data_IF_913937616975
#
_entry.id   IF_913937616975
#
_cell.length_a   1.000
_cell.length_b   1.000
_cell.length_c   1.000
_cell.angle_alpha   90.00
_cell.angle_beta   90.00
_cell.angle_gamma   90.00
#
_symmetry.space_group_name_H-M   'P 1'
#
loop_
_entity.id
_entity.type
_entity.pdbx_description
1 polymer ?
#
# COMPACT_ATOMS: atom_id res chain seq x y z
N UNK A 1 -14.07 -12.15 -6.05
CA UNK A 1 -13.78 -11.92 -6.31
C UNK A 1 -12.88 -10.10 -5.84
N UNK A 2 -11.86 -10.32 -5.43
CA UNK A 2 -11.01 -8.51 -5.03
C UNK A 2 -11.00 -7.81 -6.37
N UNK A 3 -11.49 -6.44 -6.38
CA UNK A 3 -11.09 -5.72 -7.77
C UNK A 3 -9.92 -5.16 -7.26
N UNK A 4 -9.05 -5.76 -8.46
CA UNK A 4 -7.76 -4.89 -8.63
C UNK A 4 -7.13 -4.38 -9.52
N UNK A 5 -7.49 -2.78 -9.45
CA UNK A 5 -6.69 -1.78 -10.88
C UNK A 5 -5.00 -2.03 -10.66
N UNK A 6 -4.53 -1.45 -9.38
CA UNK A 6 -3.24 -1.71 -9.43
C UNK A 6 -2.89 -2.47 -7.86
N UNK A 7 -1.15 -2.36 -8.42
CA UNK A 7 -0.40 -2.95 -6.64
C UNK A 7 0.54 -1.84 -6.75
N UNK A 8 0.82 -1.58 -4.89
CA UNK A 8 2.10 -0.69 -5.05
C UNK A 8 2.75 -1.04 -3.63
N UNK A 9 4.10 -1.82 -4.02
CA UNK A 9 4.66 -2.00 -2.45
C UNK A 9 4.55 -0.66 -1.98
N UNK A 10 4.83 -1.01 -0.33
CA UNK A 10 4.69 0.23 0.45
C UNK A 10 6.07 0.26 1.70
N UNK A 11 6.81 1.42 1.45
CA UNK A 11 7.81 1.71 2.37
C UNK A 11 7.18 2.59 3.33
N UNK A 12 7.73 2.39 4.81
CA UNK A 12 7.91 3.75 5.41
C UNK A 12 8.55 4.00 6.32
N UNK A 13 9.34 4.92 6.80
CA UNK A 13 10.20 5.48 7.78
C UNK A 13 9.89 4.58 9.01
N UNK A 14 8.93 5.64 9.75
CA UNK A 14 8.02 5.60 10.89
C UNK A 14 6.98 4.54 11.01
N UNK A 15 7.51 3.32 11.90
CA UNK A 15 6.87 2.19 11.95
C UNK A 15 5.70 2.62 12.77
N UNK A 16 5.52 3.31 13.64
CA UNK A 16 4.15 3.56 14.22
C UNK A 16 3.00 3.96 12.92
N UNK A 17 3.47 5.13 12.46
CA UNK A 17 2.53 5.51 10.78
C UNK A 17 2.50 4.26 10.31
N UNK A 18 3.59 3.31 10.06
CA UNK A 18 3.27 2.24 8.93
C UNK A 18 1.91 1.28 9.73
N UNK A 19 2.07 0.67 10.86
CA UNK A 19 1.00 0.59 12.11
C UNK A 19 -0.19 0.94 11.88
N UNK A 20 -0.63 2.29 11.79
CA UNK A 20 -1.65 3.17 11.19
C UNK A 20 -2.34 3.03 10.14
N UNK A 21 -1.52 2.72 9.39
CA UNK A 21 -1.52 2.48 7.63
C UNK A 21 -2.45 0.75 7.35
N UNK A 22 -1.53 -0.03 8.08
CA UNK A 22 -2.19 -0.99 8.27
C UNK A 22 -3.56 -1.28 8.82
N UNK A 23 -3.30 -1.03 10.07
CA UNK A 23 -4.71 -0.90 10.88
C UNK A 23 -6.06 -0.50 9.94
N UNK A 24 -5.81 0.71 9.09
CA UNK A 24 -6.75 1.10 8.52
C UNK A 24 -6.68 0.74 6.97
N UNK A 25 -5.82 0.21 6.15
CA UNK A 25 -6.08 -0.05 4.63
C UNK A 25 -6.09 -2.04 4.83
N UNK A 26 -6.10 -2.51 5.72
CA UNK A 26 -5.95 -3.74 5.96
C UNK A 26 -6.90 -4.68 4.69
N UNK A 27 -7.93 -4.25 4.50
CA UNK A 27 -8.89 -4.82 3.51
C UNK A 27 -8.03 -4.97 2.13
N UNK A 28 -7.02 -3.86 2.05
CA UNK A 28 -6.65 -3.80 0.59
C UNK A 28 -4.80 -3.96 0.95
N UNK A 29 -4.74 -4.92 1.94
CA UNK A 29 -3.33 -4.94 2.22
C UNK A 29 -2.71 -6.57 1.70
N UNK A 30 -1.68 -6.98 0.84
CA UNK A 30 -1.30 -8.63 1.04
C UNK A 30 0.26 -8.49 1.27
N UNK A 31 0.24 -9.60 1.32
CA UNK A 31 2.31 -9.90 1.46
C UNK A 31 2.68 -10.87 0.26
N UNK A 32 3.97 -9.97 -0.16
CA UNK A 32 3.80 -10.60 -1.55
C UNK A 32 5.09 -12.00 -1.34
N UNK A 33 5.94 -12.87 -1.85
CA UNK A 33 6.37 -13.79 -1.69
C UNK A 33 7.51 -13.51 -1.36
N UNK A 34 8.09 -12.60 -1.08
CA UNK A 34 9.44 -12.19 -0.29
C UNK A 34 9.23 -11.71 1.14
N UNK A 35 7.61 -11.62 1.32
CA UNK A 35 7.48 -10.99 2.70
C UNK A 35 7.41 -9.74 2.84
N UNK A 36 7.08 -8.76 1.91
CA UNK A 36 6.48 -7.52 2.14
C UNK A 36 5.39 -7.09 2.20
N UNK A 37 5.35 -5.54 2.24
CA UNK A 37 4.15 -5.42 2.49
C UNK A 37 3.54 -4.92 1.09
N UNK A 38 2.52 -4.98 0.49
CA UNK A 38 1.84 -4.26 -0.66
C UNK A 38 0.32 -3.89 -1.08
N UNK A 39 0.10 -2.55 -0.96
CA UNK A 39 -1.18 -2.01 -1.18
C UNK A 39 -1.80 -2.36 -2.30
N UNK A 40 -2.65 -2.59 -2.43
CA UNK A 40 -3.84 -3.66 -3.38
C UNK A 40 -4.71 -2.72 -3.77
N UNK A 41 -4.89 -1.53 -4.59
CA UNK A 41 -6.11 -0.30 -4.93
C UNK A 41 -6.82 -0.48 -5.66
N UNK A 42 -8.10 -0.80 -5.57
CA UNK A 42 -9.07 -1.62 -6.41
C UNK A 42 -9.22 -0.40 -7.82
N UNK A 43 -8.97 0.96 -8.04
CA UNK A 43 -9.45 1.58 -8.63
C UNK A 43 -7.95 2.56 -8.65
N UNK A 44 -7.88 3.27 -9.90
CA UNK A 44 -6.79 4.47 -9.87
C UNK A 44 -7.34 5.22 -8.37
N UNK A 45 -8.26 5.70 -8.31
CA UNK A 45 -8.98 6.74 -7.46
C UNK A 45 -8.17 6.36 -6.08
N UNK A 46 -8.70 4.83 -6.11
CA UNK A 46 -8.59 4.58 -4.62
C UNK A 46 -6.81 4.85 -4.16
N UNK A 47 -6.09 4.60 -5.10
CA UNK A 47 -4.85 4.83 -5.05
C UNK A 47 -4.04 6.42 -5.01
N UNK A 48 -4.86 7.06 -5.62
CA UNK A 48 -4.75 8.65 -5.16
C UNK A 48 -4.96 9.48 -3.77
N UNK A 49 -6.60 8.44 -3.31
CA UNK A 49 -6.69 8.86 -2.27
C UNK A 49 -6.04 8.40 -0.95
N UNK A 50 -5.67 6.82 -1.38
CA UNK A 50 -4.10 6.55 -0.39
C UNK A 50 -2.96 7.68 -0.14
N UNK A 51 -2.52 7.80 -1.49
CA UNK A 51 -1.83 8.56 -1.62
C UNK A 51 -1.76 10.40 -0.65
N UNK A 52 -2.80 10.56 -1.20
CA UNK A 52 -3.04 12.14 -0.27
C UNK A 52 -3.38 12.00 0.95
N UNK A 53 -3.88 10.68 1.31
CA UNK A 53 -3.93 10.54 3.29
C UNK A 53 -3.10 9.76 4.04
N UNK A 54 -1.92 9.20 3.38
CA UNK A 54 -0.75 8.82 4.10
C UNK A 54 0.37 8.72 3.41
N UNK A 55 0.54 10.76 3.10
CA UNK A 55 1.50 10.98 2.46
C UNK A 55 3.20 10.35 3.27
N UNK A 56 3.05 10.43 4.06
CA UNK A 56 4.10 10.05 4.93
C UNK A 56 4.68 8.17 4.47
N UNK A 57 3.86 7.35 3.66
CA UNK A 57 4.04 6.22 3.07
C UNK A 57 4.05 5.55 1.76
N UNK A 58 5.15 5.54 1.53
CA UNK A 58 6.17 5.63 0.17
C UNK A 58 4.91 4.22 -0.75
N UNK A 59 4.11 4.99 -1.97
CA UNK A 59 4.06 3.56 -2.64
C UNK A 59 4.58 3.05 -4.13
N UNK A 60 5.36 2.48 -3.86
CA UNK A 60 6.68 2.01 -4.92
C UNK A 60 5.71 1.16 -6.68
N UNK A 61 5.91 1.58 -7.51
CA UNK A 61 5.49 1.09 -8.80
C UNK A 61 6.21 0.19 -9.14
N UNK A 62 7.53 -0.01 -9.06
CA UNK A 62 8.23 -1.34 -9.12
C UNK A 62 9.53 -0.94 -7.98
N UNK A 63 10.11 -2.26 -7.32
CA UNK A 63 10.95 -2.69 -6.45
C UNK A 63 12.49 -2.72 -7.85
N UNK A 64 13.55 -2.41 -6.81
CA UNK A 64 14.67 -2.80 -8.01
C UNK A 64 15.19 -4.14 -6.73
N UNK A 65 15.70 -5.04 -7.79
CA UNK A 65 15.71 -5.82 -7.30
C UNK A 65 17.55 -6.59 -7.40
#
# INVERSE_FOLDING_TARGET
AVSVATARWIECEDEKVLQKFRDKAYDNLAIDQAGELVYIAPTRVNLELALERYPDVCFLATREI
#
